data_IF_113488448676
#
_entry.id   IF_113488448676
#
_cell.length_a   1.000
_cell.length_b   1.000
_cell.length_c   1.000
_cell.angle_alpha   90.00
_cell.angle_beta   90.00
_cell.angle_gamma   90.00
#
_symmetry.space_group_name_H-M   'P 1'
#
loop_
_entity.id
_entity.type
_entity.pdbx_description
1 polymer ?
#
# COMPACT_ATOMS: atom_id res chain seq x y z
N UNK A 1 21.45 -1.85 23.32
CA UNK A 1 20.88 -2.44 22.95
C UNK A 1 19.55 -2.36 23.64
N UNK A 2 19.03 -1.19 23.41
CA UNK A 2 17.19 -0.80 23.44
C UNK A 2 17.46 -0.02 22.03
N UNK A 3 17.31 -1.14 21.10
CA UNK A 3 16.65 -0.38 19.93
C UNK A 3 15.22 -0.90 19.87
N UNK A 4 14.44 0.56 20.10
CA UNK A 4 12.93 0.79 20.31
C UNK A 4 12.28 -0.28 19.95
N UNK A 5 11.48 -1.29 20.92
CA UNK A 5 10.82 -2.47 20.51
C UNK A 5 9.54 -1.60 19.74
N UNK A 6 9.08 -0.40 19.29
CA UNK A 6 8.16 0.17 18.67
C UNK A 6 8.96 0.05 17.35
N UNK A 7 9.82 0.12 16.75
CA UNK A 7 10.57 -0.13 15.40
C UNK A 7 10.04 -1.38 15.10
N UNK A 8 10.39 -2.37 15.58
CA UNK A 8 9.79 -4.06 15.70
C UNK A 8 8.71 -4.27 15.57
N UNK A 9 7.76 -3.59 16.64
CA UNK A 9 6.09 -3.86 16.50
C UNK A 9 5.93 -3.13 15.34
N UNK A 10 5.97 -1.99 14.38
CA UNK A 10 5.03 -1.03 14.12
C UNK A 10 4.79 -1.89 12.57
N UNK A 11 5.32 -2.44 12.33
CA UNK A 11 4.78 -2.93 11.28
C UNK A 11 3.93 -4.10 10.97
N UNK A 12 3.95 -4.91 12.44
CA UNK A 12 2.65 -6.00 12.88
C UNK A 12 1.46 -5.26 13.35
N UNK A 13 1.54 -3.72 13.18
CA UNK A 13 0.17 -2.90 13.17
C UNK A 13 -1.24 -3.18 12.60
N UNK A 14 -0.65 -3.57 10.89
CA UNK A 14 -1.20 -4.12 10.27
C UNK A 14 -2.71 -5.63 10.55
N UNK A 15 -2.32 -5.75 10.99
CA UNK A 15 -2.70 -7.13 12.19
C UNK A 15 -4.07 -6.55 12.56
N UNK A 16 -4.23 -5.60 13.08
CA UNK A 16 -5.54 -5.06 13.42
C UNK A 16 -6.77 -5.03 12.23
N UNK A 17 -5.95 -4.20 11.36
CA UNK A 17 -6.86 -4.13 10.16
C UNK A 17 -7.56 -5.62 9.43
N UNK A 18 -6.31 -6.43 9.47
CA UNK A 18 -6.51 -7.76 9.03
C UNK A 18 -7.41 -8.44 9.44
N UNK A 19 -7.53 -8.37 11.04
CA UNK A 19 -8.30 -8.94 11.77
C UNK A 19 -9.83 -8.70 11.94
N UNK A 20 -10.10 -7.25 11.84
CA UNK A 20 -11.11 -6.54 11.50
C UNK A 20 -11.86 -7.06 10.75
N UNK A 21 -11.00 -6.51 9.48
CA UNK A 21 -10.93 -7.11 8.19
C UNK A 21 -12.08 -8.42 8.02
N UNK A 22 -11.27 -9.53 8.58
CA UNK A 22 -12.28 -11.21 8.85
C UNK A 22 -12.92 -11.13 9.62
N UNK A 23 -13.15 -10.44 10.97
CA UNK A 23 -13.94 -10.34 11.51
C UNK A 23 -15.70 -9.98 10.87
N UNK A 24 -15.25 -8.87 9.84
CA UNK A 24 -16.14 -8.64 8.99
C UNK A 24 -16.55 -8.29 7.61
N UNK A 25 -15.77 -9.73 7.31
CA UNK A 25 -15.42 -9.94 5.48
C UNK A 25 -16.86 -9.94 5.55
N UNK A 26 -17.89 -10.96 5.96
CA UNK A 26 -19.14 -11.30 4.68
C UNK A 26 -20.27 -9.88 5.30
N UNK A 27 -19.69 -8.80 5.79
CA UNK A 27 -20.72 -8.21 6.39
C UNK A 27 -20.29 -6.57 4.74
N UNK A 28 -18.78 -6.92 4.42
CA UNK A 28 -18.06 -5.98 3.58
C UNK A 28 -18.44 -5.90 2.19
N UNK A 29 -18.86 -4.55 1.91
CA UNK A 29 -18.81 -4.30 -0.11
C UNK A 29 -17.52 -4.88 -0.73
N UNK A 30 -18.29 -5.66 -1.71
CA UNK A 30 -17.18 -6.14 -2.59
C UNK A 30 -16.15 -5.29 -3.38
N UNK A 31 -16.58 -4.22 -3.50
CA UNK A 31 -15.75 -3.31 -4.12
C UNK A 31 -14.27 -3.06 -3.25
N UNK A 32 -14.62 -3.23 -1.58
CA UNK A 32 -13.29 -3.41 -1.07
C UNK A 32 -12.34 -4.21 -0.60
N UNK A 33 -12.97 -5.70 -1.25
CA UNK A 33 -12.09 -6.92 -1.21
C UNK A 33 -10.46 -6.89 -1.29
N UNK A 34 -10.22 -5.91 -2.77
CA UNK A 34 -8.68 -5.79 -3.01
C UNK A 34 -7.99 -5.26 -1.66
N UNK A 35 -8.64 -4.03 -1.02
CA UNK A 35 -8.08 -3.68 0.34
C UNK A 35 -7.77 -4.59 1.68
N UNK A 36 -8.98 -5.52 1.34
CA UNK A 36 -8.82 -6.40 2.72
C UNK A 36 -7.89 -7.30 2.58
N UNK A 37 -7.32 -8.11 1.28
CA UNK A 37 -6.47 -8.74 0.82
C UNK A 37 -4.83 -7.72 0.89
N UNK A 38 -4.91 -6.28 0.42
CA UNK A 38 -3.85 -5.44 0.86
C UNK A 38 -3.13 -6.13 2.33
N UNK A 39 -4.17 -5.59 3.15
CA UNK A 39 -4.09 -5.87 4.67
C UNK A 39 -3.14 -7.48 5.04
N UNK A 40 -3.85 -8.15 4.38
CA UNK A 40 -3.68 -9.91 4.81
C UNK A 40 -2.17 -10.25 4.08
N UNK A 41 -2.06 -9.70 3.08
CA UNK A 41 -0.87 -9.86 1.77
C UNK A 41 0.84 -9.18 2.68
N UNK A 42 0.33 -7.46 3.77
CA UNK A 42 1.22 -6.74 4.22
C UNK A 42 1.73 -7.51 5.31
N UNK A 43 0.68 -8.57 5.98
CA UNK A 43 0.55 -9.35 7.11
C UNK A 43 1.94 -10.50 6.73
N UNK A 44 1.38 -11.23 5.70
CA UNK A 44 1.92 -12.37 5.59
C UNK A 44 3.32 -12.00 4.88
N UNK A 45 3.71 -10.58 4.26
CA UNK A 45 4.82 -10.80 4.11
C UNK A 45 5.76 -10.21 4.73
N UNK A 46 5.32 -9.48 5.82
CA UNK A 46 6.35 -9.11 6.73
C UNK A 46 6.68 -10.48 7.59
N UNK A 47 6.08 -11.19 7.85
CA UNK A 47 6.48 -12.51 8.12
C UNK A 47 7.46 -13.10 7.45
N UNK A 48 7.30 -13.62 6.23
CA UNK A 48 8.21 -14.11 5.32
C UNK A 48 9.20 -13.38 5.30
N UNK A 49 9.13 -11.89 5.30
CA UNK A 49 10.20 -11.08 4.61
C UNK A 49 11.50 -11.02 6.02
N UNK A 50 10.20 -11.26 7.57
CA UNK A 50 11.74 -11.28 9.22
C UNK A 50 12.17 -12.78 8.65
N UNK A 51 11.49 -13.91 8.40
CA UNK A 51 11.93 -15.40 8.53
C UNK A 51 13.09 -15.58 7.53
N UNK A 52 13.41 -15.09 5.90
CA UNK A 52 14.09 -14.96 4.66
C UNK A 52 14.86 -13.96 5.25
N UNK A 53 15.30 -12.87 5.36
CA UNK A 53 16.02 -11.82 6.17
C UNK A 53 16.64 -13.04 7.53
N UNK A 54 16.20 -13.32 8.34
CA UNK A 54 16.93 -14.29 9.26
C UNK A 54 18.20 -15.60 8.69
N UNK A 55 17.14 -16.29 7.66
CA UNK A 55 17.53 -17.55 7.26
C UNK A 55 18.35 -17.52 6.67
N UNK A 56 17.82 -16.46 5.35
CA UNK A 56 19.07 -16.49 3.96
C UNK A 56 19.77 -14.97 3.77
N UNK A 57 19.14 -14.00 4.46
CA UNK A 57 19.66 -12.70 3.84
C UNK A 57 19.47 -12.39 2.91
N UNK A 58 18.37 -12.75 2.22
CA UNK A 58 17.41 -12.38 1.02
C UNK A 58 15.97 -11.41 1.02
N UNK A 59 16.46 -10.33 0.31
CA UNK A 59 14.70 -9.45 -0.19
C UNK A 59 14.30 -9.95 -0.96
N UNK A 60 13.82 -11.46 -1.73
CA UNK A 60 12.91 -11.82 -2.11
C UNK A 60 11.74 -11.36 -1.85
N UNK A 61 11.21 -12.06 -0.47
CA UNK A 61 9.88 -11.31 -0.03
C UNK A 61 9.68 -10.29 -0.13
N UNK A 62 10.23 -9.14 0.14
CA UNK A 62 10.22 -7.89 0.07
C UNK A 62 9.84 -7.18 -1.43
N UNK A 63 10.68 -8.14 -2.05
CA UNK A 63 10.46 -7.30 -3.64
C UNK A 63 9.51 -8.28 -4.21
N UNK A 64 9.10 -9.10 -4.43
CA UNK A 64 7.58 -10.03 -4.34
C UNK A 64 6.35 -9.12 -3.82
N UNK A 65 6.45 -8.80 -2.59
CA UNK A 65 5.35 -7.70 -2.05
C UNK A 65 4.93 -6.61 -2.62
N UNK A 66 6.01 -6.13 -3.45
CA UNK A 66 5.90 -4.96 -4.01
C UNK A 66 5.34 -5.00 -5.16
N UNK A 67 5.82 -5.84 -6.03
CA UNK A 67 4.60 -6.39 -7.24
C UNK A 67 2.84 -6.27 -7.12
N UNK A 68 2.98 -7.54 -5.83
CA UNK A 68 1.73 -7.40 -5.30
C UNK A 68 0.78 -6.51 -4.82
N UNK A 69 1.71 -5.64 -4.18
CA UNK A 69 0.88 -4.45 -3.59
C UNK A 69 0.21 -3.85 -4.44
N UNK A 70 1.28 -3.23 -5.40
CA UNK A 70 1.02 -2.85 -6.55
C UNK A 70 -0.24 -2.96 -7.35
N UNK A 71 0.28 -4.32 -7.75
CA UNK A 71 -1.12 -5.07 -8.83
C UNK A 71 -2.74 -5.24 -7.95
N UNK A 72 -2.95 -5.33 -6.71
CA UNK A 72 -4.02 -4.96 -5.76
C UNK A 72 -4.53 -4.23 -5.62
N UNK A 73 -3.79 -2.58 -5.55
CA UNK A 73 -3.97 -1.25 -5.45
C UNK A 73 -4.48 -0.87 -6.90
N UNK A 74 -3.79 -1.26 -8.14
CA UNK A 74 -4.66 -0.91 -9.63
C UNK A 74 -6.12 -1.42 -9.62
N UNK A 75 -5.93 -2.69 -8.60
CA UNK A 75 -7.55 -3.58 -8.86
C UNK A 75 -8.54 -2.71 -7.91
N UNK A 76 -7.97 -2.11 -6.53
CA UNK A 76 -8.55 -1.80 -5.71
C UNK A 76 -9.33 -0.82 -6.79
N UNK A 77 -8.47 0.61 -7.06
CA UNK A 77 -9.09 1.34 -8.44
C UNK A 77 -10.05 1.47 -9.29
N UNK A 78 -9.61 -0.26 -10.06
CA UNK A 78 -10.59 -0.35 -10.64
C UNK A 78 -11.89 -0.66 -10.46
N UNK A 79 -12.04 -1.22 -8.81
CA UNK A 79 -13.15 -1.34 -8.66
C UNK A 79 -14.10 -0.34 -7.89
N UNK A 80 -13.29 1.06 -7.54
CA UNK A 80 -14.18 2.25 -7.64
C UNK A 80 -14.46 2.85 -8.78
N UNK A 81 -13.59 2.31 -9.58
CA UNK A 81 -14.33 2.82 -11.02
C UNK A 81 -13.53 4.33 -11.38
N UNK A 82 -12.26 4.11 -11.39
CA UNK A 82 -11.32 5.37 -11.51
C UNK A 82 -10.92 5.34 -13.36
N UNK A 83 -10.71 3.72 -13.12
CA UNK A 83 -11.02 3.62 -15.36
C UNK A 83 -12.07 3.37 -16.17
N UNK A 84 -13.42 3.80 -15.60
CA UNK A 84 -15.11 3.62 -16.41
C UNK A 84 -14.25 4.41 -17.17
N UNK A 85 -14.59 5.55 -17.90
CA UNK A 85 -14.04 6.26 -18.83
C UNK A 85 -13.33 5.97 -19.61
N UNK A 86 -11.96 4.78 -19.73
CA UNK A 86 -11.28 4.26 -20.43
C UNK A 86 -10.48 3.11 -20.18
N UNK A 87 -11.46 2.19 -20.03
CA UNK A 87 -10.79 0.31 -19.60
C UNK A 87 -9.83 0.11 -20.43
N UNK A 88 -9.36 0.72 -21.35
CA UNK A 88 -8.07 0.30 -21.89
C UNK A 88 -7.01 1.15 -21.20
N UNK A 89 -6.57 2.23 -20.11
CA UNK A 89 -5.79 2.41 -19.13
C UNK A 89 -5.52 2.10 -18.35
N UNK A 90 -6.51 0.69 -17.90
CA UNK A 90 -6.37 -0.06 -16.57
C UNK A 90 -5.28 -1.53 -17.31
N UNK A 91 -5.30 -1.82 -18.22
CA UNK A 91 -4.29 -2.69 -18.77
C UNK A 91 -3.17 -2.08 -19.32
N UNK A 92 -3.20 -1.03 -19.42
CA UNK A 92 -2.04 -0.06 -19.98
C UNK A 92 -1.22 -0.28 -18.84
N UNK A 93 -1.61 0.50 -17.43
CA UNK A 93 -0.66 0.89 -16.33
C UNK A 93 -0.44 -0.57 -15.71
N UNK A 94 -1.33 -1.66 -15.82
CA UNK A 94 -1.30 -2.97 -15.56
C UNK A 94 -0.04 -3.33 -15.69
N UNK A 95 0.16 -3.65 -16.94
CA UNK A 95 0.96 -3.83 -18.14
C UNK A 95 2.75 -3.11 -17.48
N UNK A 96 2.44 -1.87 -17.41
CA UNK A 96 3.42 -0.75 -16.95
C UNK A 96 4.05 -1.71 -15.75
N UNK A 97 3.39 -1.92 -14.66
CA UNK A 97 3.74 -2.65 -13.58
C UNK A 97 4.85 -3.34 -13.66
N UNK A 98 3.86 -3.98 -14.33
CA UNK A 98 4.38 -5.97 -13.95
C UNK A 98 6.01 -5.79 -14.97
N UNK A 99 6.21 -5.03 -15.98
CA UNK A 99 7.12 -5.15 -17.31
C UNK A 99 8.22 -4.07 -16.46
N UNK A 100 7.66 -3.12 -15.68
CA UNK A 100 9.07 -2.32 -14.45
C UNK A 100 9.59 -3.28 -13.69
N UNK A 101 8.74 -4.04 -13.33
CA UNK A 101 8.95 -5.06 -12.41
C UNK A 101 10.27 -6.17 -12.52
N UNK A 102 9.71 -6.46 -13.95
CA UNK A 102 10.38 -7.42 -14.67
C UNK A 102 11.90 -6.83 -14.82
N UNK A 103 11.93 -5.67 -15.83
CA UNK A 103 13.03 -5.01 -16.13
C UNK A 103 14.01 -4.61 -14.71
N UNK A 104 13.16 -4.04 -13.94
CA UNK A 104 14.17 -3.99 -12.31
C UNK A 104 14.91 -5.37 -11.39
N UNK A 105 14.44 -6.16 -11.66
CA UNK A 105 14.66 -7.53 -10.99
C UNK A 105 15.60 -8.46 -11.74
N UNK A 106 14.91 -8.37 -13.23
CA UNK A 106 15.89 -9.48 -13.71
C UNK A 106 17.13 -8.78 -14.60
N UNK A 107 16.79 -7.65 -14.88
CA UNK A 107 18.19 -6.81 -16.02
C UNK A 107 18.63 -5.86 -15.22
N UNK A 108 18.42 -4.73 -14.87
CA UNK A 108 18.80 -3.80 -14.14
C UNK A 108 19.45 -4.26 -12.86
N UNK A 109 18.77 -4.74 -11.47
CA UNK A 109 19.12 -5.39 -10.55
C UNK A 109 18.89 -6.65 -10.58
N UNK A 110 19.62 -7.37 -9.19
CA UNK A 110 19.40 -8.85 -8.96
C UNK A 110 18.30 -8.66 -7.70
N UNK A 111 17.48 -9.56 -7.90
CA UNK A 111 15.92 -10.38 -7.12
C UNK A 111 16.71 -10.35 -5.37
N UNK A 112 17.56 -10.42 -5.23
CA UNK A 112 18.18 -10.42 -3.94
C UNK A 112 17.94 -9.14 -3.06
N UNK A 113 18.69 -8.22 -4.17
CA UNK A 113 18.90 -6.59 -3.40
C UNK A 113 17.71 -6.25 -3.63
N UNK A 114 17.82 -4.76 -2.71
CA UNK A 114 16.38 -3.92 -2.66
C UNK A 114 16.59 -3.20 -4.11
N UNK A 115 15.79 -2.82 -5.18
CA UNK A 115 15.21 -2.20 -6.05
C UNK A 115 14.86 -1.52 -5.83
N UNK A 116 15.11 0.10 -5.79
CA UNK A 116 14.63 1.08 -5.04
C UNK A 116 13.86 1.74 -6.79
N UNK A 117 14.56 1.61 -7.60
CA UNK A 117 13.59 2.01 -9.03
C UNK A 117 12.42 1.98 -9.56
N UNK A 118 11.51 0.79 -9.62
CA UNK A 118 10.76 -0.26 -9.68
C UNK A 118 9.99 0.21 -8.16
N UNK A 119 10.33 0.53 -7.23
CA UNK A 119 9.93 1.31 -5.93
C UNK A 119 9.15 2.63 -6.07
N UNK A 120 10.10 3.50 -6.64
CA UNK A 120 9.77 4.89 -6.52
C UNK A 120 8.40 4.86 -7.85
N UNK A 121 8.83 4.04 -9.55
CA UNK A 121 7.73 4.41 -10.32
C UNK A 121 6.69 3.53 -10.01
N UNK A 122 6.17 2.68 -9.09
CA UNK A 122 5.19 2.12 -8.99
C UNK A 122 4.02 3.16 -7.83
N UNK A 123 5.10 3.47 -6.73
CA UNK A 123 4.63 4.72 -5.79
C UNK A 123 4.09 5.74 -6.51
N UNK A 124 4.62 6.19 -7.58
CA UNK A 124 4.26 7.75 -8.27
C UNK A 124 2.96 7.20 -8.97
N UNK A 125 2.68 5.92 -9.70
CA UNK A 125 1.40 5.71 -9.95
C UNK A 125 0.35 5.61 -8.78
N UNK A 126 0.38 5.04 -7.85
CA UNK A 126 -0.36 5.11 -6.93
C UNK A 126 -0.58 6.43 -6.25
N UNK A 127 0.13 7.38 -5.98
CA UNK A 127 -0.20 8.59 -5.62
C UNK A 127 -1.19 9.33 -6.76
N UNK A 128 -0.44 9.74 -8.05
CA UNK A 128 -1.49 9.90 -9.12
C UNK A 128 -2.97 9.15 -9.00
N UNK A 129 -3.11 8.29 -9.09
CA UNK A 129 -4.87 7.42 -9.07
C UNK A 129 -5.09 7.55 -7.83
N UNK A 130 -4.66 7.33 -6.77
CA UNK A 130 -5.10 8.06 -5.25
C UNK A 130 -5.48 9.56 -5.65
N UNK A 131 -4.66 10.63 -6.02
CA UNK A 131 -5.23 11.86 -5.99
C UNK A 131 -6.30 12.12 -7.07
N UNK A 132 -5.87 11.85 -8.57
CA UNK A 132 -7.42 11.17 -8.84
C UNK A 132 -8.80 10.44 -8.26
N UNK A 133 -8.97 9.94 -8.33
CA UNK A 133 -9.82 9.02 -7.12
C UNK A 133 -10.24 9.84 -6.00
N UNK A 134 -9.49 10.96 -5.38
CA UNK A 134 -10.08 12.25 -4.68
C UNK A 134 -10.32 12.96 -5.14
N UNK A 135 -10.52 13.68 -6.63
CA UNK A 135 -10.89 14.68 -6.89
C UNK A 135 -12.48 14.23 -7.64
N UNK A 136 -12.27 12.92 -8.18
CA UNK A 136 -13.69 12.29 -8.38
C UNK A 136 -14.40 12.58 -7.63
N UNK A 137 -13.92 11.99 -6.37
CA UNK A 137 -15.09 11.77 -4.80
C UNK A 137 -15.34 13.19 -4.44
N UNK A 138 -14.93 14.59 -4.31
CA UNK A 138 -15.12 15.56 -4.25
C UNK A 138 -15.90 15.88 -4.76
N UNK A 139 -15.75 15.98 -6.19
CA UNK A 139 -17.15 16.60 -7.23
C UNK A 139 -18.12 15.67 -7.23
N UNK A 140 -18.05 14.05 -6.58
CA UNK A 140 -19.28 13.42 -6.64
C UNK A 140 -20.16 13.32 -5.24
N UNK A 141 -18.97 13.52 -4.27
CA UNK A 141 -19.88 13.44 -2.73
C UNK A 141 -20.14 14.70 -2.35
N UNK A 142 -20.92 15.08 -1.57
CA UNK A 142 -20.73 16.23 -0.45
C UNK A 142 -20.90 15.74 1.13
N UNK A 143 -20.77 14.38 0.91
CA UNK A 143 -20.71 13.82 2.38
C UNK A 143 -19.64 14.34 3.56
N UNK A 144 -19.41 14.22 5.07
CA UNK A 144 -18.11 14.13 5.44
C UNK A 144 -17.16 13.61 5.35
N UNK A 145 -16.06 14.00 4.29
CA UNK A 145 -15.09 13.31 4.03
C UNK A 145 -14.55 11.95 5.10
N UNK A 146 -14.31 12.27 6.54
CA UNK A 146 -13.71 11.76 7.37
C UNK A 146 -14.47 10.77 7.52
N UNK A 147 -15.40 10.63 7.33
CA UNK A 147 -16.50 8.81 7.24
C UNK A 147 -16.42 8.85 6.69
N UNK A 148 -15.86 8.81 4.43
CA UNK A 148 -15.72 7.91 3.24
C UNK A 148 -14.44 7.14 3.48
N UNK A 149 -14.74 5.84 3.73
CA UNK A 149 -13.55 4.71 3.71
C UNK A 149 -12.91 4.86 2.16
N UNK A 150 -13.21 5.17 1.31
CA UNK A 150 -12.37 5.68 0.02
C UNK A 150 -11.62 6.95 0.30
N UNK A 151 -12.24 7.74 0.99
CA UNK A 151 -11.09 9.09 0.94
C UNK A 151 -10.33 8.60 1.94
N UNK A 152 -10.32 7.75 3.09
CA UNK A 152 -9.11 7.70 3.84
C UNK A 152 -8.48 7.19 3.83
N UNK A 153 -8.60 5.67 3.01
CA UNK A 153 -7.42 4.88 2.19
C UNK A 153 -6.48 5.66 1.32
N UNK A 154 -7.59 6.87 0.00
CA UNK A 154 -6.39 7.04 -0.36
C UNK A 154 -5.30 8.36 0.04
N UNK A 155 -6.23 8.98 0.89
CA UNK A 155 -5.03 9.77 1.76
C UNK A 155 -3.98 9.12 2.67
N UNK A 156 -4.25 7.80 3.14
CA UNK A 156 -3.26 6.64 3.50
C UNK A 156 -2.71 6.53 2.80
N UNK A 157 -2.86 5.78 1.51
CA UNK A 157 -1.96 5.93 0.19
C UNK A 157 -0.96 6.77 0.10
N UNK A 158 -1.84 8.22 -0.04
CA UNK A 158 -0.70 9.45 -0.30
C UNK A 158 0.53 9.62 0.17
N UNK A 159 -0.10 9.47 1.51
CA UNK A 159 0.91 10.02 2.99
C UNK A 159 1.81 8.79 3.00
N UNK A 160 1.63 7.77 2.89
CA UNK A 160 2.95 6.31 2.78
C UNK A 160 3.49 6.43 1.37
N UNK A 161 2.78 6.37 0.20
CA UNK A 161 4.08 6.38 -0.68
C UNK A 161 4.49 7.51 -1.37
N UNK A 162 4.03 8.59 -1.04
CA UNK A 162 4.97 9.92 -0.78
C UNK A 162 6.21 9.86 -0.18
N UNK A 163 6.26 9.37 1.30
CA UNK A 163 6.95 9.33 2.17
C UNK A 163 8.13 8.30 1.44
N UNK A 164 7.50 7.20 1.14
CA UNK A 164 8.45 6.11 0.41
C UNK A 164 9.21 6.45 -0.96
N UNK A 165 8.70 7.69 -1.71
CA UNK A 165 9.36 7.81 -2.81
C UNK A 165 10.40 8.81 -2.38
N UNK A 166 10.41 9.61 -0.96
CA UNK A 166 11.13 10.35 -0.74
C UNK A 166 12.50 9.55 -0.11
N UNK A 167 12.23 8.57 0.54
CA UNK A 167 13.07 7.37 1.07
C UNK A 167 14.07 6.99 -0.20
N UNK A 168 13.32 6.17 -0.95
CA UNK A 168 14.34 5.31 -2.07
C UNK A 168 14.96 6.13 -2.83
N UNK A 169 14.84 7.85 -3.12
CA UNK A 169 15.29 8.52 -4.22
C UNK A 169 16.81 9.16 -3.07
N UNK A 170 16.49 8.87 -1.48
CA UNK A 170 17.79 9.36 -0.90
C UNK A 170 18.68 8.18 -0.69
N UNK A 171 17.82 6.97 -0.27
CA UNK A 171 18.64 5.61 -0.44
C UNK A 171 19.56 5.35 -2.17
N UNK A 172 18.90 5.91 -3.28
CA UNK A 172 19.35 5.66 -4.56
C UNK A 172 20.47 6.48 -4.67
N UNK A 173 20.37 8.00 -4.63
CA UNK A 173 20.89 8.98 -4.64
C UNK A 173 22.34 9.69 -4.05
N UNK A 174 22.37 9.15 -2.64
CA UNK A 174 22.79 9.49 -1.72
C UNK A 174 23.43 8.66 -0.63
N UNK A 175 23.12 6.74 -0.59
CA UNK A 175 23.47 6.06 0.21
C UNK A 175 25.05 6.19 0.69
N UNK A 176 25.78 6.27 -0.29
CA UNK A 176 27.33 6.39 -0.15
C UNK A 176 28.27 7.45 0.19
N UNK A 177 26.91 8.93 0.42
CA UNK A 177 27.68 10.09 1.04
C UNK A 177 27.09 10.60 2.10
N UNK A 178 26.30 10.10 2.53
CA UNK A 178 25.43 10.25 3.90
C UNK A 178 25.79 9.23 5.00
N UNK A 179 25.91 10.13 6.02
CA UNK A 179 26.29 9.79 7.59
C UNK A 179 24.56 8.28 7.68
N UNK A 180 25.33 7.25 8.68
CA UNK A 180 24.20 6.16 8.85
C UNK A 180 23.24 6.73 9.36
N UNK A 181 23.67 7.80 10.79
CA UNK A 181 22.68 8.34 11.28
C UNK A 181 21.73 9.13 10.60
N UNK A 182 21.89 9.61 9.98
CA UNK A 182 20.71 9.92 8.59
C UNK A 182 19.55 9.17 8.03
N UNK A 183 20.57 7.89 7.82
CA UNK A 183 19.62 7.50 7.16
C UNK A 183 18.67 6.48 8.43
N UNK A 184 19.58 5.62 9.17
CA UNK A 184 18.66 5.75 10.49
C UNK A 184 17.46 6.11 10.86
N UNK A 185 17.39 7.88 11.13
CA UNK A 185 16.36 8.89 11.24
C UNK A 185 15.14 9.03 10.04
N UNK A 186 15.88 8.91 8.88
CA UNK A 186 14.71 8.61 7.78
C UNK A 186 14.07 7.25 8.00
N UNK A 187 14.93 5.61 8.06
CA UNK A 187 13.84 5.17 7.88
C UNK A 187 12.87 5.15 9.27
N UNK A 188 13.68 5.67 10.51
CA UNK A 188 12.29 6.13 11.83
C UNK A 188 11.30 6.51 11.41
N UNK A 189 11.10 7.54 10.65
CA UNK A 189 10.07 8.31 10.35
C UNK A 189 9.41 7.16 9.46
N UNK A 190 9.72 6.74 8.70
CA UNK A 190 9.03 5.88 7.64
C UNK A 190 8.11 4.84 8.28
N UNK A 191 8.82 4.45 9.47
CA UNK A 191 8.11 3.28 10.59
C UNK A 191 7.55 4.06 11.14
N UNK A 192 6.96 4.95 11.78
CA UNK A 192 6.30 5.92 12.00
C UNK A 192 5.30 6.24 11.42
N UNK A 193 5.21 6.85 10.45
CA UNK A 193 4.28 7.11 8.70
C UNK A 193 3.54 5.36 8.58
N UNK A 194 4.11 4.23 8.44
CA UNK A 194 3.88 2.91 8.83
C UNK A 194 2.39 2.78 9.52
N UNK A 195 3.31 3.02 10.87
CA UNK A 195 1.86 2.78 12.01
C UNK A 195 1.18 3.91 11.67
N UNK A 196 0.83 4.53 11.71
CA UNK A 196 -0.07 5.88 11.63
C UNK A 196 -1.11 5.40 10.54
N UNK A 197 -0.46 5.06 9.41
CA UNK A 197 -1.34 4.28 8.19
C UNK A 197 -2.28 2.93 7.96
N UNK A 198 -1.51 2.15 8.65
CA UNK A 198 -1.85 0.83 9.71
C UNK A 198 -2.78 0.70 10.49
N UNK A 199 -2.71 1.76 10.94
CA UNK A 199 -3.27 2.78 12.43
C UNK A 199 -5.12 2.72 11.74
N UNK A 200 -4.85 3.82 10.56
CA UNK A 200 -5.33 4.50 9.61
C UNK A 200 -6.43 3.31 8.78
N UNK A 201 -5.80 2.53 8.30
CA UNK A 201 -6.12 1.01 7.76
C UNK A 201 -7.39 0.46 8.68
N UNK A 202 -6.95 -0.05 9.90
CA UNK A 202 -7.86 -0.06 11.12
C UNK A 202 -8.91 0.60 11.00
N UNK A 203 -8.65 1.41 11.33
CA UNK A 203 -10.12 2.41 11.68
C UNK A 203 -11.03 2.92 10.48
N UNK A 204 -10.53 2.47 9.17
CA UNK A 204 -10.87 2.84 7.68
C UNK A 204 -11.79 1.06 7.83
N UNK A 205 -11.11 0.33 8.52
CA UNK A 205 -11.84 -1.49 8.11
C UNK A 205 -13.34 -1.18 8.89
N UNK A 206 -13.70 -0.10 9.93
CA UNK A 206 -14.89 -0.11 10.65
C UNK A 206 -15.20 0.86 10.39
N UNK A 207 -15.44 1.61 9.10
CA UNK A 207 -16.32 2.62 8.57
C UNK A 207 -16.61 1.93 6.91
N UNK A 208 -15.91 1.14 6.51
CA UNK A 208 -16.39 0.36 5.40
C UNK A 208 -17.86 -0.40 5.60
N UNK A 209 -19.04 0.18 4.74
CA UNK A 209 -19.89 -0.08 4.51
C UNK A 209 -20.20 -1.19 4.38
N UNK A 210 -21.52 -1.64 4.84
CA UNK A 210 -21.86 -3.24 4.92
C UNK A 210 -22.64 -3.13 3.64
N UNK A 211 -22.45 -4.51 2.95
CA UNK A 211 -23.19 -4.84 1.35
C UNK A 211 -24.54 -4.84 1.53
N UNK A 212 -24.85 -4.26 0.57
CA UNK A 212 -26.62 -4.03 0.17
C UNK A 212 -27.23 -4.97 0.10
N UNK A 213 -27.98 -5.65 0.67
CA UNK A 213 -29.23 -6.43 0.08
C UNK A 213 -30.27 -6.01 -0.48
N UNK A 214 -29.72 -6.65 -1.74
CA UNK A 214 -31.19 -5.80 -2.47
C UNK A 214 -32.44 -5.83 -2.67
N UNK A 215 -32.70 -6.46 -1.08
CA UNK A 215 -34.34 -6.77 -0.96
C UNK A 215 -34.81 -5.97 -0.20
N UNK A 216 -33.90 -4.91 0.07
CA UNK A 216 -34.27 -4.16 1.37
C UNK A 216 -34.89 -2.83 0.71
N UNK A 217 -35.48 -2.80 -0.66
CA UNK A 217 -35.82 -0.96 -1.33
C UNK A 217 -37.21 -1.43 -2.17
N UNK A 218 -38.36 -1.86 -1.29
CA UNK A 218 -39.65 -1.23 -1.90
C UNK A 218 -40.32 -0.60 -0.93
N UNK A 219 -39.97 1.18 -1.14
CA UNK A 219 -41.27 1.63 -0.12
C UNK A 219 -42.15 1.91 -1.37
#
# INVERSE_FOLDING_TARGET
>A
MTGNIILYLSPYSILFAAVIGVIRFKEIEKSYYPFLYICWLGLLFEVLASIFQFTFKTMIPSNTYVLFEGLLYIWLFRNWGSFQKNGYMFYVILSAIVVAWILDNFVYNTIHLITSRYRIFYSIILVILSIDHINKLIVRERKNFLRNAKFLICMAVISFFTYKIITEVFWMNINNKLSETFFSKLFGIQHYVNLIVNLLFAYVMLWIPKRKNFLERLP
#
